data_IF_460933660994
#
_entry.id   IF_460933660994
#
_cell.length_a   1.000
_cell.length_b   1.000
_cell.length_c   1.000
_cell.angle_alpha   90.00
_cell.angle_beta   90.00
_cell.angle_gamma   90.00
#
_symmetry.space_group_name_H-M   'P 1'
#
loop_
_entity.id
_entity.type
_entity.pdbx_description
1 polymer ?
#
# COMPACT_ATOMS: atom_id res chain seq x y z
N UNK A 1 6.02 17.72 -7.67
CA UNK A 1 6.17 16.07 -7.51
C UNK A 1 5.10 15.78 -6.60
N UNK A 2 4.50 14.74 -6.71
CA UNK A 2 3.17 14.30 -6.27
C UNK A 2 3.58 12.46 -5.84
N UNK A 3 3.38 12.64 -4.41
CA UNK A 3 4.06 10.87 -3.72
C UNK A 3 2.60 10.34 -3.84
N UNK A 4 2.85 9.25 -4.72
CA UNK A 4 1.59 8.37 -4.26
C UNK A 4 2.09 6.84 -3.62
N UNK A 5 1.40 5.85 -2.67
CA UNK A 5 1.27 4.68 -2.38
C UNK A 5 0.54 3.55 -3.10
N UNK A 6 0.99 2.90 -3.57
CA UNK A 6 0.38 1.65 -4.37
C UNK A 6 0.54 0.87 -3.46
N UNK A 7 -0.79 -0.09 -3.22
CA UNK A 7 -1.07 -1.49 -2.68
C UNK A 7 -1.68 -2.35 -3.59
N UNK A 8 -0.76 -3.47 -3.57
CA UNK A 8 -1.58 -4.41 -4.18
C UNK A 8 -1.40 -6.30 -3.23
N UNK A 9 -2.85 -6.52 -2.61
CA UNK A 9 -3.08 -7.50 -2.22
C UNK A 9 -3.33 -8.61 -2.85
N UNK A 10 -2.38 -9.49 -3.02
CA UNK A 10 -2.28 -10.51 -3.94
C UNK A 10 -3.73 -11.80 -3.11
N UNK A 11 -3.57 -13.29 -3.62
CA UNK A 11 -3.84 -14.53 -2.66
C UNK A 11 -2.86 -14.67 -1.24
N UNK A 12 -1.14 -14.49 -1.58
CA UNK A 12 -0.29 -15.50 -0.76
C UNK A 12 0.15 -13.62 -0.49
N UNK A 13 0.80 -12.92 -1.02
CA UNK A 13 1.38 -11.80 -0.77
C UNK A 13 0.76 -10.53 -0.86
N UNK A 14 1.53 -9.33 -0.11
CA UNK A 14 1.19 -7.83 0.11
C UNK A 14 2.21 -7.25 -0.61
N UNK A 15 2.22 -6.60 -1.67
CA UNK A 15 3.01 -5.75 -2.01
C UNK A 15 2.34 -4.20 -1.56
N UNK A 16 4.08 -3.22 -1.44
CA UNK A 16 3.88 -2.14 -1.55
C UNK A 16 5.01 -1.49 -2.12
N UNK A 17 4.71 -0.07 -2.55
CA UNK A 17 5.25 0.85 -3.40
C UNK A 17 4.63 2.56 -3.33
N UNK A 18 6.39 3.16 -2.79
CA UNK A 18 5.90 4.58 -3.28
C UNK A 18 6.61 5.03 -4.54
N UNK A 19 5.52 5.21 -4.93
CA UNK A 19 5.58 6.15 -6.49
C UNK A 19 5.67 7.63 -6.76
N UNK A 20 6.16 8.37 -8.06
CA UNK A 20 5.99 9.32 -7.95
C UNK A 20 4.66 9.75 -9.43
N UNK A 21 3.74 10.71 -9.47
CA UNK A 21 2.86 10.84 -10.43
C UNK A 21 3.50 10.24 -11.93
N UNK A 22 3.82 10.18 -12.29
CA UNK A 22 4.74 9.38 -14.11
C UNK A 22 4.50 8.10 -13.44
N UNK A 23 3.95 7.35 -12.34
CA UNK A 23 4.23 5.74 -11.98
C UNK A 23 5.64 5.44 -11.22
N UNK A 24 6.46 5.93 -11.70
CA UNK A 24 7.98 5.65 -11.41
C UNK A 24 8.28 5.40 -10.22
N UNK A 25 8.43 4.12 -9.42
CA UNK A 25 8.74 3.41 -8.49
C UNK A 25 9.92 3.84 -7.35
N UNK A 26 9.86 4.59 -6.61
CA UNK A 26 10.77 5.37 -6.02
C UNK A 26 11.28 3.86 -4.95
N UNK A 27 10.66 3.14 -4.32
CA UNK A 27 10.82 1.97 -3.44
C UNK A 27 9.96 1.15 -3.43
N UNK A 28 9.93 -0.34 -3.20
CA UNK A 28 8.64 -1.26 -2.76
C UNK A 28 9.42 -2.66 -2.17
N UNK A 29 8.37 -3.05 -1.16
CA UNK A 29 8.45 -3.99 -0.76
C UNK A 29 7.38 -5.03 -0.86
N UNK A 30 7.72 -5.92 -0.16
CA UNK A 30 6.72 -7.19 -0.24
C UNK A 30 6.33 -8.38 0.99
N UNK A 31 5.59 -8.38 1.74
CA UNK A 31 5.35 -9.16 2.34
C UNK A 31 4.65 -10.28 1.97
N UNK A 32 4.59 -11.48 3.13
CA UNK A 32 3.25 -13.27 3.18
C UNK A 32 2.09 -12.15 3.61
N UNK A 33 0.81 -12.51 3.13
CA UNK A 33 -0.39 -11.79 4.33
C UNK A 33 -0.59 -12.75 5.18
N UNK A 34 -1.05 -11.93 6.36
CA UNK A 34 -1.39 -12.19 7.56
C UNK A 34 -2.84 -12.50 7.55
N UNK A 35 -3.05 -13.81 7.53
CA UNK A 35 -4.39 -14.04 7.60
C UNK A 35 -4.87 -14.34 9.08
N UNK A 36 -4.51 -14.31 10.28
CA UNK A 36 -5.31 -14.15 11.69
C UNK A 36 -6.43 -13.56 12.07
N UNK A 37 -6.76 -12.14 11.34
CA UNK A 37 -8.09 -11.30 11.32
C UNK A 37 -7.85 -10.32 10.18
N UNK A 38 -9.41 -9.50 9.88
CA UNK A 38 -9.37 -8.45 8.88
C UNK A 38 -8.50 -7.29 9.28
N UNK A 39 -8.60 -7.00 10.65
CA UNK A 39 -7.74 -6.08 11.31
C UNK A 39 -5.86 -6.37 10.93
N UNK A 40 -5.60 -7.23 10.73
CA UNK A 40 -4.37 -7.82 10.66
C UNK A 40 -3.81 -7.62 9.19
N UNK A 41 -4.92 -7.44 7.92
CA UNK A 41 -4.31 -7.24 6.95
C UNK A 41 -4.19 -5.82 6.80
N UNK A 42 -5.45 -5.35 7.61
CA UNK A 42 -5.08 -3.10 7.71
C UNK A 42 -3.83 -2.33 8.28
N UNK A 43 -3.69 -3.72 9.60
CA UNK A 43 -2.52 -2.92 9.84
C UNK A 43 -0.95 -3.83 9.13
N UNK A 44 -0.96 -4.74 8.28
CA UNK A 44 0.22 -5.04 7.67
C UNK A 44 0.34 -3.93 6.60
N UNK A 45 -0.76 -3.24 6.18
CA UNK A 45 -0.98 -2.57 4.63
C UNK A 45 -0.31 -1.27 5.30
N UNK A 46 -1.46 -0.32 6.34
CA UNK A 46 -0.55 0.87 7.34
C UNK A 46 0.95 0.44 7.34
N UNK A 47 0.85 -0.27 8.30
CA UNK A 47 2.86 -0.35 8.42
C UNK A 47 3.19 -0.76 7.35
N UNK A 48 2.83 -1.32 5.79
CA UNK A 48 3.95 -1.47 4.77
C UNK A 48 4.30 0.20 3.90
N UNK A 49 3.04 0.90 3.98
CA UNK A 49 2.90 2.24 3.52
C UNK A 49 3.75 3.08 4.35
N UNK A 50 3.96 2.92 5.91
CA UNK A 50 4.47 3.88 6.58
C UNK A 50 6.22 3.42 6.50
N UNK A 51 6.36 2.23 5.82
CA UNK A 51 7.72 1.55 5.82
C UNK A 51 8.59 1.92 4.39
N UNK A 52 7.55 1.86 3.85
CA UNK A 52 8.30 2.53 2.34
C UNK A 52 8.11 4.37 2.38
N UNK A 53 7.33 5.26 3.03
CA UNK A 53 7.82 6.17 3.20
C UNK A 53 8.58 6.35 3.72
N UNK A 54 8.80 5.98 5.14
CA UNK A 54 10.17 6.49 5.90
C UNK A 54 11.37 5.84 5.36
N UNK A 55 11.29 5.02 4.40
CA UNK A 55 12.81 4.59 3.33
C UNK A 55 13.50 5.96 2.78
N UNK A 56 12.41 6.66 2.50
CA UNK A 56 12.70 7.66 1.21
C UNK A 56 12.41 9.22 2.50
N UNK A 57 12.28 8.80 3.31
CA UNK A 57 12.42 10.18 3.94
C UNK A 57 11.36 11.41 4.22
N UNK A 58 10.27 10.78 3.52
CA UNK A 58 8.94 10.67 3.19
C UNK A 58 7.78 11.27 4.44
N UNK A 59 6.99 12.62 4.76
CA UNK A 59 6.20 11.81 5.53
C UNK A 59 4.81 11.16 4.90
N UNK A 60 4.23 10.88 5.78
CA UNK A 60 3.06 9.83 5.39
C UNK A 60 1.77 11.34 4.47
N UNK A 61 1.64 12.16 5.26
CA UNK A 61 1.13 12.88 5.21
C UNK A 61 0.91 14.29 4.27
N UNK A 62 2.32 13.72 3.81
CA UNK A 62 2.96 14.14 1.97
C UNK A 62 2.28 13.59 0.17
N UNK A 63 1.75 11.99 1.11
CA UNK A 63 0.83 11.60 -0.31
C UNK A 63 -0.03 12.06 -0.54
N UNK A 64 -0.18 11.95 -1.62
CA UNK A 64 -1.45 12.94 -2.39
C UNK A 64 -2.77 12.12 -2.54
N UNK A 65 -2.32 10.51 -2.24
CA UNK A 65 -3.36 9.55 -1.80
C UNK A 65 -2.75 8.16 -1.75
N UNK A 66 -3.67 7.06 -1.33
CA UNK A 66 -3.15 5.81 -1.49
C UNK A 66 -3.95 5.09 -2.27
N UNK A 67 -3.68 4.36 -3.41
CA UNK A 67 -4.02 3.03 -4.03
C UNK A 67 -4.54 1.72 -3.74
N UNK A 68 -5.51 1.18 -3.67
CA UNK A 68 -4.96 -0.61 -3.67
C UNK A 68 -5.55 -0.81 -4.23
N UNK A 69 -5.86 -2.50 -4.46
CA UNK A 69 -5.55 -3.25 -6.01
C UNK A 69 -5.52 -4.42 -4.94
N UNK A 70 -7.22 -4.99 -4.71
CA UNK A 70 -6.88 -5.93 -4.05
C UNK A 70 -7.79 -7.72 -4.96
N UNK A 71 -7.58 -8.82 -4.86
CA UNK A 71 -8.02 -9.97 -5.39
C UNK A 71 -9.30 -10.55 -4.65
N UNK A 72 -10.26 -10.62 -5.63
CA UNK A 72 -11.93 -10.86 -5.30
C UNK A 72 -12.77 -9.44 -6.19
N UNK A 73 -13.97 -9.73 -5.73
CA UNK A 73 -15.15 -8.36 -5.55
C UNK A 73 -14.09 -7.69 -4.82
N UNK A 74 -14.58 -6.17 -5.08
CA UNK A 74 -14.21 -4.91 -4.36
C UNK A 74 -15.32 -3.82 -4.68
N UNK A 75 -16.04 -3.26 -3.63
CA UNK A 75 -16.87 -2.64 -3.45
C UNK A 75 -15.55 -1.26 -3.29
N UNK A 76 -15.26 -0.27 -5.01
CA UNK A 76 -14.50 0.64 -5.11
C UNK A 76 -14.79 1.87 -4.17
N UNK A 77 -15.96 1.87 -3.87
CA UNK A 77 -16.65 2.83 -2.63
C UNK A 77 -16.72 3.01 -1.71
N UNK A 78 -16.77 1.88 -1.09
CA UNK A 78 -16.93 1.37 -0.05
C UNK A 78 -15.63 0.73 0.32
N UNK A 79 -14.59 0.39 -0.48
CA UNK A 79 -13.75 -0.61 0.37
C UNK A 79 -13.83 -1.97 0.94
N UNK A 80 -15.00 -2.61 0.90
CA UNK A 80 -15.27 -3.66 1.18
C UNK A 80 -15.55 -5.06 0.01
#
# INVERSE_FOLDING_TARGET
>A
MRLVAGVDIGGTNVRCALADETGRILVSERERIRTGSEREIVRQISSMVMRVCRRRGVRVAELAGVGIASTGPLDMRRGS
#
